data_IF_756741596927
#
_entry.id   IF_756741596927
#
_cell.length_a   1.000
_cell.length_b   1.000
_cell.length_c   1.000
_cell.angle_alpha   90.00
_cell.angle_beta   90.00
_cell.angle_gamma   90.00
#
_symmetry.space_group_name_H-M   'P 1'
#
loop_
_entity.id
_entity.type
_entity.pdbx_description
1 polymer ?
#
# COMPACT_ATOMS: atom_id res chain seq x y z
N UNK A 1 15.89 14.10 13.03
CA UNK A 1 15.44 13.16 12.36
C UNK A 1 14.96 11.54 13.12
N UNK A 2 14.10 10.71 12.37
CA UNK A 2 13.64 10.07 13.35
C UNK A 2 14.45 8.83 12.71
N UNK A 3 15.18 8.03 13.60
CA UNK A 3 15.66 6.75 13.56
C UNK A 3 14.87 5.48 12.36
N UNK A 4 15.29 5.05 11.13
CA UNK A 4 14.73 3.68 10.69
C UNK A 4 15.26 3.05 10.88
N UNK A 5 14.86 2.04 12.57
CA UNK A 5 14.84 0.64 12.43
C UNK A 5 14.44 0.28 11.61
N UNK A 6 14.66 -1.47 12.33
CA UNK A 6 14.06 -2.32 11.60
C UNK A 6 12.51 -2.75 11.40
N UNK A 7 11.81 -2.66 10.23
CA UNK A 7 10.63 -1.71 10.36
C UNK A 7 9.71 -3.26 10.25
N UNK A 8 8.90 -3.01 11.07
CA UNK A 8 7.72 -4.41 11.51
C UNK A 8 6.40 -3.92 10.82
N UNK A 9 5.76 -5.06 10.42
CA UNK A 9 3.89 -4.39 10.16
C UNK A 9 3.19 -4.53 11.83
N UNK A 10 2.75 -3.61 11.33
CA UNK A 10 1.93 -2.85 12.30
C UNK A 10 0.35 -3.74 12.97
N UNK A 11 0.04 -3.89 13.94
CA UNK A 11 -1.26 -4.34 13.85
C UNK A 11 -2.19 -3.72 12.96
N UNK A 12 -2.77 -5.01 12.58
CA UNK A 12 -4.23 -4.60 11.74
C UNK A 12 -5.17 -3.60 12.44
N UNK A 13 -5.43 -3.85 13.72
CA UNK A 13 -6.63 -2.82 14.43
C UNK A 13 -5.88 -1.76 14.53
N UNK A 14 -4.69 -1.55 14.00
CA UNK A 14 -4.36 0.29 14.17
C UNK A 14 -5.19 1.40 13.74
N UNK A 15 -5.48 2.13 14.56
CA UNK A 15 -5.93 3.24 13.89
C UNK A 15 -4.92 4.37 12.79
N UNK A 16 -3.95 3.89 12.67
CA UNK A 16 -3.03 4.62 11.90
C UNK A 16 -3.02 4.10 10.12
N UNK A 17 -3.94 2.99 10.00
CA UNK A 17 -4.06 2.35 9.26
C UNK A 17 -5.71 3.00 8.36
N UNK A 18 -6.22 3.40 9.35
CA UNK A 18 -7.52 4.28 9.31
C UNK A 18 -7.59 5.93 8.62
N UNK A 19 -6.32 6.50 9.07
CA UNK A 19 -6.59 7.93 9.03
C UNK A 19 -5.60 8.15 7.86
N UNK A 20 -5.99 9.35 6.92
CA UNK A 20 -5.08 9.83 6.34
C UNK A 20 -4.12 10.43 6.55
N UNK A 21 -2.88 9.82 5.22
CA UNK A 21 -1.78 10.37 6.21
C UNK A 21 -0.93 11.63 5.51
N UNK A 22 -0.04 12.35 6.38
CA UNK A 22 0.70 13.77 5.90
C UNK A 22 1.26 13.37 4.47
N UNK A 23 2.03 14.56 4.27
CA UNK A 23 2.66 14.52 2.98
C UNK A 23 4.22 14.52 3.90
N UNK A 24 5.21 13.87 2.86
CA UNK A 24 6.58 13.66 3.40
C UNK A 24 7.16 15.20 2.86
N UNK A 25 7.59 15.96 3.60
CA UNK A 25 8.22 17.60 3.28
C UNK A 25 9.30 16.89 2.89
N UNK A 26 10.01 17.62 1.89
CA UNK A 26 11.62 17.68 1.32
C UNK A 26 12.04 18.77 1.60
N UNK A 27 11.77 19.78 2.36
CA UNK A 27 12.48 21.02 2.33
C UNK A 27 12.73 20.30 4.42
N UNK A 28 11.69 19.62 4.66
CA UNK A 28 12.12 19.67 6.43
C UNK A 28 11.99 18.53 6.64
N UNK A 29 12.76 17.01 6.01
CA UNK A 29 12.90 15.58 6.16
C UNK A 29 12.61 15.39 7.10
N UNK A 30 11.55 14.58 7.79
CA UNK A 30 11.82 13.97 9.23
C UNK A 30 12.93 12.65 9.36
N UNK A 31 13.14 12.34 8.11
CA UNK A 31 13.85 10.52 7.99
C UNK A 31 14.41 11.35 6.30
N UNK A 32 15.78 10.84 6.42
CA UNK A 32 16.10 10.38 4.96
C UNK A 32 15.34 9.92 4.06
N UNK A 33 14.47 10.24 2.62
CA UNK A 33 13.84 9.61 2.41
C UNK A 33 14.54 8.46 1.01
N UNK A 34 15.73 8.41 0.93
CA UNK A 34 16.29 7.11 0.50
C UNK A 34 16.82 6.18 0.97
N UNK A 35 16.94 6.58 2.21
CA UNK A 35 16.62 5.12 3.65
C UNK A 35 15.31 4.79 3.50
N UNK A 36 14.10 5.79 3.79
CA UNK A 36 13.22 5.10 3.92
C UNK A 36 12.52 4.39 3.10
N UNK A 37 13.04 4.43 1.69
CA UNK A 37 12.60 4.02 0.37
C UNK A 37 12.74 2.68 0.35
N UNK A 38 14.16 2.63 0.61
CA UNK A 38 15.06 1.20 0.81
C UNK A 38 14.57 0.51 2.11
N UNK A 39 14.42 0.95 3.37
CA UNK A 39 13.48 0.31 4.24
C UNK A 39 12.15 -0.15 4.19
N UNK A 40 11.81 0.34 2.94
CA UNK A 40 10.02 -0.06 3.03
C UNK A 40 10.09 -0.96 1.84
N UNK A 41 11.29 -1.01 1.09
CA UNK A 41 11.38 -1.99 0.25
C UNK A 41 12.00 -3.14 0.69
N UNK A 42 12.66 -3.25 1.70
CA UNK A 42 13.15 -4.29 2.44
C UNK A 42 11.88 -5.15 3.25
N UNK A 43 11.53 -4.58 4.01
CA UNK A 43 10.27 -4.77 4.42
C UNK A 43 9.25 -5.55 3.85
N UNK A 44 9.14 -4.63 2.61
CA UNK A 44 8.06 -5.46 1.77
C UNK A 44 8.12 -6.91 0.95
N UNK A 45 9.68 -7.16 0.72
CA UNK A 45 10.43 -8.32 0.21
C UNK A 45 10.22 -9.31 1.20
N UNK A 46 10.96 -8.93 2.29
CA UNK A 46 11.02 -9.90 3.53
C UNK A 46 9.41 -10.04 3.53
N UNK A 47 8.68 -9.89 3.87
CA UNK A 47 6.87 -10.18 3.82
C UNK A 47 6.16 -10.50 2.34
N UNK A 48 7.42 -10.76 1.33
CA UNK A 48 6.38 -11.39 -0.48
C UNK A 48 5.53 -10.53 -0.77
N UNK A 49 5.64 -9.06 -0.05
CA UNK A 49 4.70 -7.99 -0.66
C UNK A 49 5.22 -7.69 -2.29
N UNK A 50 3.67 -7.30 -2.42
CA UNK A 50 4.05 -6.43 -4.13
C UNK A 50 4.26 -4.85 -3.82
N UNK A 51 3.38 -4.56 -2.50
CA UNK A 51 3.68 -2.85 -2.34
C UNK A 51 3.16 -3.11 -0.54
N UNK A 52 4.28 -1.98 -0.05
CA UNK A 52 4.02 -1.68 1.19
C UNK A 52 3.96 -0.13 1.35
N UNK A 53 2.89 0.32 1.85
CA UNK A 53 2.97 1.68 2.78
C UNK A 53 3.43 2.23 3.75
N UNK A 54 4.05 3.43 4.38
CA UNK A 54 4.85 3.63 5.48
C UNK A 54 3.95 3.39 6.87
N UNK A 55 2.23 3.72 6.43
CA UNK A 55 1.51 3.72 7.77
C UNK A 55 1.61 2.16 8.40
N UNK A 56 1.77 1.36 6.58
CA UNK A 56 1.76 -0.36 7.66
C UNK A 56 2.74 -0.58 8.56
N UNK A 57 4.09 0.38 8.55
CA UNK A 57 4.73 0.14 9.47
C UNK A 57 5.27 1.15 10.74
N UNK A 58 3.94 1.83 10.99
CA UNK A 58 4.47 3.31 11.68
C UNK A 58 4.12 3.83 11.48
N UNK A 59 4.95 4.43 9.91
CA UNK A 59 5.49 5.45 9.99
C UNK A 59 4.51 6.66 9.14
N UNK A 60 3.66 7.74 10.05
CA UNK A 60 2.11 8.58 9.31
C UNK A 60 2.19 9.45 8.08
N UNK A 61 2.90 8.75 6.65
CA UNK A 61 3.64 9.41 5.93
C UNK A 61 2.83 9.69 4.77
N UNK A 62 2.75 10.26 3.44
CA UNK A 62 2.19 9.61 2.13
C UNK A 62 3.17 9.04 1.35
N UNK A 63 3.83 7.46 2.08
CA UNK A 63 4.96 7.07 0.97
C UNK A 63 4.35 6.10 1.17
N UNK A 64 4.93 5.11 -0.29
CA UNK A 64 4.73 3.82 -0.28
C UNK A 64 5.63 3.13 -1.40
N UNK A 65 6.23 1.98 -1.35
CA UNK A 65 7.25 1.23 -2.07
C UNK A 65 5.50 0.25 -2.80
N UNK A 66 6.29 -0.18 -4.21
CA UNK A 66 5.76 -1.17 -4.93
C UNK A 66 6.51 -1.97 -5.79
N UNK A 67 6.42 -3.31 -5.99
CA UNK A 67 7.15 -3.39 -7.14
C UNK A 67 6.49 -4.33 -8.42
N UNK A 68 6.93 -3.85 -9.49
CA UNK A 68 6.01 -4.13 -10.90
C UNK A 68 7.03 -5.40 -11.31
N UNK A 69 6.65 -6.44 -12.38
CA UNK A 69 7.26 -7.85 -12.59
C UNK A 69 8.31 -6.87 -13.47
N UNK A 70 9.68 -7.06 -13.16
CA UNK A 70 11.07 -7.12 -14.36
C UNK A 70 11.68 -5.64 -13.94
N UNK A 71 10.88 -5.11 -13.44
CA UNK A 71 11.92 -3.29 -12.70
C UNK A 71 12.07 -3.30 -11.23
N UNK A 72 13.20 -2.54 -11.14
CA UNK A 72 13.32 -1.92 -10.12
C UNK A 72 12.19 -1.87 -8.83
N UNK A 73 12.29 -1.79 -7.82
CA UNK A 73 11.14 -1.50 -7.18
C UNK A 73 10.23 -0.13 -7.11
N UNK A 74 9.45 0.72 -6.88
CA UNK A 74 9.08 1.79 -7.41
C UNK A 74 9.27 2.68 -5.93
N UNK A 75 9.45 3.82 -5.33
CA UNK A 75 8.89 4.72 -4.21
C UNK A 75 8.72 6.17 -4.73
N UNK A 76 6.94 6.19 -4.04
CA UNK A 76 6.17 6.67 -4.50
C UNK A 76 5.95 7.44 -3.38
N UNK A 77 6.68 8.61 -3.31
CA UNK A 77 6.19 9.92 -2.15
C UNK A 77 5.14 10.78 -2.23
N UNK A 78 4.17 11.44 -1.74
CA UNK A 78 3.13 12.52 -1.81
C UNK A 78 2.07 12.31 -3.49
N UNK A 79 1.92 10.59 -3.45
CA UNK A 79 1.31 10.54 -4.44
C UNK A 79 -0.15 10.74 -4.50
N UNK A 80 -0.64 11.68 -6.01
CA UNK A 80 -2.02 12.13 -6.34
C UNK A 80 -2.47 11.28 -7.83
N UNK A 81 -3.80 10.54 -7.40
CA UNK A 81 -4.47 10.10 -8.86
C UNK A 81 -4.54 11.24 -9.82
N UNK A 82 -3.43 11.14 -11.11
CA UNK A 82 -4.18 12.23 -12.02
C UNK A 82 -5.20 11.63 -13.01
N UNK A 83 -5.65 10.48 -13.34
CA UNK A 83 -6.79 9.95 -14.24
C UNK A 83 -6.55 8.41 -13.77
N UNK A 84 -7.98 7.56 -14.37
CA UNK A 84 -8.34 6.28 -14.28
C UNK A 84 -9.20 6.07 -15.55
N UNK A 85 -8.88 4.49 -15.75
CA UNK A 85 -9.30 4.51 -16.77
C UNK A 85 -10.99 3.83 -16.26
N UNK A 86 -11.94 4.05 -17.06
CA UNK A 86 -13.39 3.61 -16.95
C UNK A 86 -13.64 1.79 -17.02
N UNK A 87 -12.33 1.04 -17.36
CA UNK A 87 -12.84 -0.13 -17.37
C UNK A 87 -12.33 -0.69 -15.81
N UNK A 88 -13.05 -1.50 -15.50
CA UNK A 88 -13.26 -1.85 -13.98
C UNK A 88 -13.05 -3.39 -13.87
N UNK A 89 -11.75 -3.46 -13.74
CA UNK A 89 -11.52 -5.10 -13.26
C UNK A 89 -12.13 -5.36 -12.03
N UNK A 90 -12.73 -6.97 -11.31
CA UNK A 90 -12.47 -8.04 -10.58
C UNK A 90 -11.76 -8.45 -10.01
N UNK A 91 -10.65 -8.08 -9.17
CA UNK A 91 -9.26 -9.31 -8.71
C UNK A 91 -9.50 -9.74 -7.17
N UNK A 92 -8.73 -10.46 -6.76
CA UNK A 92 -8.63 -10.84 -5.63
C UNK A 92 -6.86 -10.20 -5.62
N UNK A 93 -7.63 -9.40 -3.63
CA UNK A 93 -6.38 -8.28 -3.59
C UNK A 93 -6.54 -8.98 -1.64
N UNK A 94 -5.04 -9.55 -1.01
CA UNK A 94 -4.16 -9.62 0.15
C UNK A 94 -3.64 -8.05 0.72
N UNK A 95 -3.87 -8.06 1.83
CA UNK A 95 -2.92 -6.90 2.47
C UNK A 95 -1.97 -7.61 3.60
N UNK A 96 -0.92 -7.34 3.06
CA UNK A 96 0.14 -7.66 4.62
C UNK A 96 -0.27 -7.52 5.90
N UNK A 97 -0.76 -6.24 5.96
CA UNK A 97 -1.85 -5.81 7.58
C UNK A 97 -2.49 -6.65 7.93
N UNK A 98 -3.21 -7.30 7.02
CA UNK A 98 -4.05 -8.66 7.14
C UNK A 98 -3.85 -9.90 6.45
N UNK A 99 -3.26 -10.50 7.51
CA UNK A 99 -2.32 -11.76 6.80
C UNK A 99 -3.69 -12.46 6.17
N UNK A 100 -3.57 -13.76 5.70
CA UNK A 100 -4.74 -14.77 5.42
C UNK A 100 -6.37 -14.28 5.13
N UNK A 101 -6.31 -13.16 4.89
CA UNK A 101 -7.45 -12.05 4.15
C UNK A 101 -7.42 -11.93 2.73
N UNK A 102 -8.27 -12.72 1.81
CA UNK A 102 -8.59 -12.33 0.43
C UNK A 102 -9.56 -12.29 0.07
N UNK A 103 -10.03 -10.51 -0.87
CA UNK A 103 -11.17 -10.35 -0.52
C UNK A 103 -11.04 -9.65 -2.44
N UNK A 104 -12.21 -9.90 -2.69
CA UNK A 104 -12.75 -9.62 -4.73
C UNK A 104 -13.07 -8.07 -4.31
N UNK A 105 -11.97 -7.19 -4.90
CA UNK A 105 -12.28 -5.93 -5.22
C UNK A 105 -12.33 -5.67 -6.88
N UNK A 106 -13.20 -4.32 -6.69
CA UNK A 106 -13.16 -3.75 -8.09
C UNK A 106 -12.88 -2.83 -8.54
N UNK A 107 -11.87 -2.47 -8.97
CA UNK A 107 -11.06 -1.55 -9.15
C UNK A 107 -10.73 -1.00 -10.72
N UNK A 108 -10.44 0.41 -11.29
CA UNK A 108 -9.95 0.68 -12.90
C UNK A 108 -8.89 0.11 -13.05
N UNK A 109 -8.46 -0.95 -14.09
CA UNK A 109 -7.55 -1.42 -14.75
C UNK A 109 -6.34 -0.79 -15.03
N UNK A 110 -6.36 0.55 -14.99
CA UNK A 110 -5.25 1.45 -15.60
C UNK A 110 -5.06 2.34 -14.73
N UNK A 111 -4.30 3.15 -13.88
CA UNK A 111 -3.91 4.23 -12.88
C UNK A 111 -2.84 5.42 -13.49
N UNK A 112 -3.09 6.73 -13.39
CA UNK A 112 -1.60 7.42 -14.01
C UNK A 112 -1.54 8.75 -12.22
N UNK A 113 -0.39 8.45 -12.09
CA UNK A 113 -0.09 8.98 -10.45
C UNK A 113 1.13 10.01 -11.20
N UNK A 114 0.85 11.02 -10.57
CA UNK A 114 1.77 12.08 -10.23
C UNK A 114 2.46 12.09 -8.90
N UNK A 115 3.63 12.10 -8.45
CA UNK A 115 4.54 11.57 -7.25
C UNK A 115 5.80 11.74 -7.04
N UNK A 116 6.44 12.60 -6.64
CA UNK A 116 7.99 12.03 -6.00
C UNK A 116 8.50 11.31 -6.11
N UNK A 117 10.07 11.53 -6.74
CA UNK A 117 10.55 10.28 -6.17
C UNK A 117 11.85 10.21 -5.27
N UNK A 118 12.18 9.57 -4.43
CA UNK A 118 13.06 9.52 -2.92
C UNK A 118 14.01 10.82 -2.92
N UNK A 119 14.30 11.18 -4.14
CA UNK A 119 15.30 12.36 -4.37
C UNK A 119 14.42 14.01 -4.78
N UNK A 120 13.46 13.78 -4.29
CA UNK A 120 12.46 14.44 -4.50
C UNK A 120 11.64 15.24 -5.50
N UNK A 121 12.01 14.48 -6.91
CA UNK A 121 11.91 14.91 -8.85
C UNK A 121 10.53 14.38 -8.86
N UNK A 122 9.68 15.59 -9.01
CA UNK A 122 8.13 15.03 -9.74
C UNK A 122 8.07 14.23 -10.95
N UNK A 123 7.37 13.29 -10.91
CA UNK A 123 7.37 12.47 -12.25
C UNK A 123 5.86 12.47 -12.36
N UNK A 124 5.06 12.17 -13.43
CA UNK A 124 3.67 11.37 -13.82
C UNK A 124 3.81 9.77 -14.61
N UNK A 125 3.38 8.55 -14.22
CA UNK A 125 3.44 7.63 -14.86
C UNK A 125 2.06 7.10 -14.66
N UNK A 126 2.19 5.92 -15.58
CA UNK A 126 0.75 5.42 -15.93
C UNK A 126 1.31 3.94 -15.73
N UNK A 127 0.19 3.61 -14.72
CA UNK A 127 0.53 1.90 -14.30
C UNK A 127 -1.03 1.24 -15.11
N UNK A 128 -0.57 -0.12 -15.19
CA UNK A 128 -1.43 -0.98 -16.03
C UNK A 128 -1.93 -2.34 -15.44
N UNK A 129 -3.08 -2.90 -15.27
CA UNK A 129 -3.35 -4.25 -15.21
C UNK A 129 -2.70 -4.32 -13.71
N UNK A 130 -2.03 -5.39 -13.18
CA UNK A 130 -1.24 -5.78 -11.92
C UNK A 130 -0.85 -4.57 -11.02
N UNK A 131 -0.19 -3.99 -11.88
CA UNK A 131 0.65 -2.47 -11.28
C UNK A 131 -0.31 -1.12 -11.03
N UNK A 132 -1.26 -1.71 -11.79
CA UNK A 132 -2.27 -0.42 -11.30
C UNK A 132 -3.26 -1.17 -10.08
N UNK A 133 -3.59 -2.27 -10.16
CA UNK A 133 -4.17 -2.24 -9.01
C UNK A 133 -3.09 -2.87 -7.54
N UNK A 134 -2.49 -2.72 -7.41
CA UNK A 134 -1.32 -2.39 -6.29
C UNK A 134 -1.03 -1.08 -6.10
N UNK A 135 -0.94 -0.18 -7.09
CA UNK A 135 -0.73 1.17 -7.11
C UNK A 135 -2.60 2.30 -6.29
N UNK A 136 -2.93 1.55 -6.58
CA UNK A 136 -4.49 1.38 -5.80
C UNK A 136 -4.69 0.98 -4.68
N UNK A 137 -4.18 -0.11 -4.22
CA UNK A 137 -4.38 -0.67 -3.46
C UNK A 137 -3.58 0.32 -2.21
N UNK A 138 -2.33 0.83 -2.35
CA UNK A 138 -1.82 1.69 -1.93
C UNK A 138 -1.98 2.87 -1.65
N UNK A 139 -2.48 3.45 -2.51
CA UNK A 139 -3.33 5.30 -2.86
C UNK A 139 -4.62 4.58 -1.46
N UNK A 140 -5.17 3.94 -1.45
CA UNK A 140 -6.22 3.62 -0.43
C UNK A 140 -5.86 4.27 0.74
N UNK A 141 -4.27 2.84 1.23
CA UNK A 141 -3.43 3.11 2.17
C UNK A 141 -3.11 5.07 2.69
N UNK A 142 -3.20 5.58 1.72
CA UNK A 142 -2.69 6.92 2.04
C UNK A 142 -3.86 7.79 2.49
N UNK A 143 -5.32 7.25 1.85
CA UNK A 143 -6.50 8.39 2.47
C UNK A 143 -7.09 7.55 3.85
N UNK A 144 -6.37 6.36 4.11
CA UNK A 144 -7.31 5.71 5.16
C UNK A 144 -7.89 4.65 5.34
N UNK A 145 -8.27 4.54 4.22
CA UNK A 145 -8.64 3.51 3.52
C UNK A 145 -8.69 2.17 2.88
N UNK A 146 -9.00 0.73 3.55
CA UNK A 146 -8.69 -0.49 3.56
C UNK A 146 -9.15 -1.35 2.10
N UNK A 147 -8.75 -2.58 1.80
CA UNK A 147 -9.67 -3.14 0.93
C UNK A 147 -10.62 -3.72 1.84
N UNK A 148 -10.67 -3.91 2.81
CA UNK A 148 -12.10 -4.10 3.25
C UNK A 148 -13.47 -3.36 3.05
N UNK A 149 -12.75 -1.69 3.00
CA UNK A 149 -13.92 -0.65 2.31
C UNK A 149 -14.36 -0.85 1.20
N UNK A 150 -13.89 -1.73 0.50
CA UNK A 150 -13.98 -1.88 -1.40
C UNK A 150 -14.50 -2.52 -1.60
N UNK A 151 -14.33 -4.05 -0.73
CA UNK A 151 -15.44 -5.15 -1.27
C UNK A 151 -16.74 -4.78 -0.42
N UNK A 152 -18.01 -5.83 -1.29
CA UNK A 152 -19.14 -6.37 -0.49
C UNK A 152 -19.45 -6.25 0.94
N UNK A 153 -19.67 -6.24 1.48
CA UNK A 153 -20.27 -6.50 3.14
C UNK A 153 -20.47 -8.27 3.34
N UNK A 154 -21.23 -8.70 2.55
CA UNK A 154 -21.19 -9.98 2.25
C UNK A 154 -20.29 -11.12 1.94
N UNK A 155 -18.88 -10.35 1.08
CA UNK A 155 -17.60 -10.87 0.83
C UNK A 155 -16.61 -10.72 1.92
N UNK A 156 -16.43 -9.56 2.78
CA UNK A 156 -15.76 -9.28 3.94
C UNK A 156 -16.16 -10.08 4.75
N UNK A 157 -17.71 -10.22 5.30
CA UNK A 157 -18.30 -11.70 6.41
C UNK A 157 -17.94 -12.93 6.32
N UNK A 158 -18.25 -13.40 4.68
CA UNK A 158 -17.52 -14.69 4.35
C UNK A 158 -15.97 -15.19 4.22
N UNK A 159 -15.65 -13.83 3.71
CA UNK A 159 -13.51 -14.21 4.03
C UNK A 159 -13.26 -14.26 5.64
N UNK A 160 -13.61 -13.55 6.15
CA UNK A 160 -13.35 -13.03 7.77
C UNK A 160 -13.92 -14.40 8.54
N UNK A 161 -15.04 -15.01 8.06
CA UNK A 161 -15.42 -16.27 8.44
C UNK A 161 -14.32 -17.67 8.51
N UNK A 162 -14.07 -17.06 7.02
CA UNK A 162 -13.21 -18.49 6.51
C UNK A 162 -11.43 -18.12 7.38
N UNK A 163 -10.93 -16.86 7.13
CA UNK A 163 -10.02 -16.52 7.96
C UNK A 163 -9.69 -17.23 9.22
N UNK A 164 -10.94 -17.12 10.14
CA UNK A 164 -11.14 -17.48 11.57
C UNK A 164 -10.83 -18.93 11.65
N UNK A 165 -11.73 -20.04 11.00
CA UNK A 165 -11.78 -21.35 11.04
C UNK A 165 -9.70 -21.37 10.70
N UNK A 166 -9.16 -20.81 10.05
CA UNK A 166 -7.82 -21.08 9.43
C UNK A 166 -7.11 -20.70 10.39
N UNK A 167 -7.45 -19.45 11.23
CA UNK A 167 -6.31 -19.36 12.15
C UNK A 167 -6.23 -20.41 13.79
N UNK A 168 -7.37 -21.03 13.54
CA UNK A 168 -7.61 -22.30 14.51
C UNK A 168 -6.91 -23.29 14.18
N UNK A 169 -7.31 -23.32 12.85
CA UNK A 169 -6.30 -24.71 12.44
C UNK A 169 -4.77 -24.48 12.24
N UNK A 170 -3.93 -23.08 12.37
CA UNK A 170 -2.68 -23.46 12.59
C UNK A 170 -2.10 -22.83 14.29
N UNK A 171 -2.34 -22.91 15.08
CA UNK A 171 -2.44 -22.78 16.60
C UNK A 171 -2.65 -24.22 17.10
#
# INVERSE_FOLDING_TARGET
MIELNDMQLISEDSELLKQTQNNFDFNNPICDPVELAVKLNECMKNNNGLGLSACQVGIPLRVFVMRVDGEDPYALFNPRIVNQSDNILSMKEGCLSFPFLFLSVRRPDAVRIRYQNAIGQTTTQQFIGMSARVALHEMDHMDGITYLNRASSFETQRALRKRSILKRKIK
#
